data_IF_424855169402
#
_entry.id   IF_424855169402
#
_cell.length_a   1.000
_cell.length_b   1.000
_cell.length_c   1.000
_cell.angle_alpha   90.00
_cell.angle_beta   90.00
_cell.angle_gamma   90.00
#
_symmetry.space_group_name_H-M   'P 1'
#
loop_
_entity.id
_entity.type
_entity.pdbx_description
1 polymer ?
#
# COMPACT_ATOMS: atom_id res chain seq x y z
N UNK A 1 -9.26 8.97 -22.91
CA UNK A 1 -7.82 8.28 -23.24
C UNK A 1 -7.40 7.96 -21.62
N UNK A 2 -6.70 6.89 -21.67
CA UNK A 2 -6.08 6.34 -20.42
C UNK A 2 -4.43 6.44 -20.34
N UNK A 3 -3.86 6.66 -19.08
CA UNK A 3 -2.37 6.36 -19.48
C UNK A 3 -2.27 5.42 -17.66
N UNK A 4 -1.36 4.25 -18.07
CA UNK A 4 -1.09 3.18 -16.96
C UNK A 4 0.61 3.97 -16.21
N UNK A 5 0.67 4.06 -15.34
CA UNK A 5 1.53 4.54 -14.41
C UNK A 5 1.97 2.89 -13.69
N UNK A 6 3.11 3.24 -13.51
CA UNK A 6 4.21 2.16 -13.04
C UNK A 6 5.25 2.75 -11.77
N UNK A 7 4.98 2.87 -10.52
CA UNK A 7 5.63 3.22 -9.41
C UNK A 7 6.02 2.39 -8.57
N UNK A 8 5.95 0.58 -9.10
CA UNK A 8 5.49 -0.81 -8.33
C UNK A 8 4.69 -0.91 -7.26
N UNK A 9 4.80 -1.15 -6.21
CA UNK A 9 3.77 -1.00 -4.98
C UNK A 9 2.51 0.52 -4.79
N UNK A 10 3.54 1.63 -5.26
CA UNK A 10 2.64 2.92 -4.77
C UNK A 10 1.77 2.79 -5.96
N UNK A 11 1.91 2.45 -7.24
CA UNK A 11 1.36 3.21 -8.45
C UNK A 11 0.16 3.77 -8.72
N UNK A 12 -0.84 3.26 -7.72
CA UNK A 12 -2.14 3.58 -7.74
C UNK A 12 -1.95 5.23 -7.11
N UNK A 13 -1.32 5.30 -5.69
CA UNK A 13 -1.27 6.91 -5.13
C UNK A 13 -0.56 8.02 -5.93
N UNK A 14 0.61 7.63 -6.91
CA UNK A 14 0.87 8.55 -7.94
C UNK A 14 0.00 8.46 -8.87
N UNK A 15 -1.05 7.92 -8.89
CA UNK A 15 -2.22 7.50 -10.59
C UNK A 15 -2.96 8.83 -10.00
N UNK A 16 -3.28 8.68 -8.35
CA UNK A 16 -4.36 9.94 -8.03
C UNK A 16 -3.49 11.34 -8.10
N UNK A 17 -2.13 11.07 -7.92
CA UNK A 17 -1.18 12.62 -7.99
C UNK A 17 -1.59 13.45 -8.64
N UNK A 18 -1.04 12.30 -10.15
CA UNK A 18 -1.08 13.14 -11.13
C UNK A 18 -2.44 13.65 -11.87
N UNK A 19 -3.43 12.59 -11.61
CA UNK A 19 -4.82 13.35 -11.71
C UNK A 19 -5.26 14.91 -11.34
N UNK A 20 -4.63 15.03 -9.76
CA UNK A 20 -4.98 15.97 -9.09
C UNK A 20 -4.01 16.96 -9.78
N UNK A 21 -3.19 16.74 -10.09
CA UNK A 21 -1.98 17.86 -10.67
C UNK A 21 -2.59 18.31 -12.29
N UNK A 22 -3.61 17.29 -12.86
CA UNK A 22 -3.99 17.26 -14.33
C UNK A 22 -4.81 18.70 -13.86
N UNK A 23 -5.90 18.15 -12.95
CA UNK A 23 -6.74 19.36 -12.31
C UNK A 23 -6.36 20.52 -12.37
N UNK A 24 -5.34 20.85 -11.47
CA UNK A 24 -4.51 21.82 -10.94
C UNK A 24 -4.35 22.67 -12.17
N UNK A 25 -3.19 21.98 -12.99
CA UNK A 25 -3.20 22.79 -14.41
C UNK A 25 -4.03 23.28 -15.25
N UNK A 26 -5.35 22.99 -14.85
CA UNK A 26 -6.47 23.32 -15.94
C UNK A 26 -6.29 22.35 -17.29
N UNK A 27 -6.12 21.40 -16.98
CA UNK A 27 -5.56 20.33 -18.23
C UNK A 27 -7.12 19.38 -18.78
N UNK A 28 -7.99 19.16 -17.60
CA UNK A 28 -9.32 18.59 -17.39
C UNK A 28 -10.02 18.73 -15.98
N UNK A 29 -11.54 18.52 -16.62
CA UNK A 29 -12.16 18.82 -14.95
C UNK A 29 -12.44 17.19 -13.89
N UNK A 30 -12.56 16.18 -14.94
CA UNK A 30 -12.84 14.71 -14.08
C UNK A 30 -11.77 13.83 -14.62
N UNK A 31 -11.54 13.03 -13.32
CA UNK A 31 -10.26 11.85 -13.57
C UNK A 31 -11.20 10.74 -12.89
N UNK A 32 -10.87 9.91 -13.49
CA UNK A 32 -10.55 8.58 -12.88
C UNK A 32 -9.29 8.16 -12.61
N UNK A 33 -8.82 7.51 -11.48
CA UNK A 33 -7.38 7.32 -11.23
C UNK A 33 -7.51 6.14 -9.75
N UNK A 34 -6.51 5.23 -9.54
CA UNK A 34 -6.53 4.03 -9.41
C UNK A 34 -5.82 3.01 -9.43
N UNK A 35 -5.98 1.92 -9.31
CA UNK A 35 -5.03 0.89 -9.37
C UNK A 35 -5.34 -0.48 -9.57
N UNK A 36 -4.42 -0.96 -10.27
CA UNK A 36 -5.29 -2.76 -10.35
C UNK A 36 -4.07 -3.70 -10.03
N UNK A 37 -4.00 -4.95 -9.82
CA UNK A 37 -2.66 -6.09 -9.54
C UNK A 37 -3.73 -7.74 -9.76
N UNK A 38 -3.22 -8.13 -10.31
CA UNK A 38 -3.52 -9.39 -9.94
C UNK A 38 -2.36 -10.28 -10.43
N UNK A 39 -1.67 -10.82 -9.24
CA UNK A 39 -0.29 -10.84 -8.92
C UNK A 39 -0.63 -12.63 -8.59
N UNK A 40 -2.04 -13.31 -9.23
CA UNK A 40 -2.11 -14.72 -9.04
C UNK A 40 -2.19 -14.86 -10.41
N UNK A 41 -2.11 -13.94 -11.45
CA UNK A 41 -1.85 -14.18 -13.02
C UNK A 41 -0.77 -13.58 -13.50
N UNK A 42 0.47 -13.40 -12.81
CA UNK A 42 1.07 -12.96 -13.09
C UNK A 42 2.18 -14.13 -14.20
N UNK A 43 2.61 -13.66 -15.23
CA UNK A 43 3.05 -14.75 -15.86
C UNK A 43 4.52 -14.95 -16.01
N UNK A 44 5.02 -15.55 -16.75
CA UNK A 44 6.73 -15.88 -16.68
C UNK A 44 7.09 -15.69 -17.56
N UNK A 45 8.50 -14.62 -17.65
CA UNK A 45 8.85 -14.20 -18.91
C UNK A 45 10.20 -14.97 -19.55
N UNK A 46 10.38 -14.66 -20.71
CA UNK A 46 12.04 -15.63 -21.13
C UNK A 46 12.50 -14.12 -21.95
N UNK A 47 13.98 -14.28 -21.41
CA UNK A 47 14.70 -13.65 -22.54
C UNK A 47 14.46 -13.78 -23.82
N UNK A 48 14.78 -12.82 -24.57
CA UNK A 48 15.17 -13.13 -26.53
C UNK A 48 16.22 -13.74 -26.54
N UNK A 49 16.25 -14.78 -27.34
CA UNK A 49 17.90 -15.01 -27.91
C UNK A 49 18.51 -13.74 -28.52
N UNK A 50 19.73 -13.73 -28.36
CA UNK A 50 20.43 -12.69 -28.53
C UNK A 50 21.45 -13.54 -29.91
N UNK A 51 21.16 -14.72 -30.44
CA UNK A 51 22.28 -15.56 -31.51
C UNK A 51 20.69 -16.38 -32.13
N UNK A 52 21.08 -16.61 -33.36
CA UNK A 52 20.33 -17.51 -34.06
C UNK A 52 19.87 -19.26 -33.78
N UNK A 53 21.52 -19.51 -32.69
CA UNK A 53 20.72 -20.80 -32.29
C UNK A 53 21.80 -20.39 -31.12
N UNK A 54 21.04 -20.22 -30.02
CA UNK A 54 21.77 -20.26 -28.49
C UNK A 54 22.48 -22.26 -28.09
N UNK A 55 22.56 -22.06 -27.65
CA UNK A 55 23.47 -22.99 -26.81
C UNK A 55 23.68 -22.54 -25.14
N UNK A 56 22.89 -23.66 -24.19
CA UNK A 56 23.28 -23.64 -22.67
C UNK A 56 21.39 -23.42 -22.21
N UNK A 57 21.53 -23.50 -20.77
CA UNK A 57 20.23 -23.54 -20.27
C UNK A 57 19.36 -21.48 -20.08
N UNK A 58 18.42 -21.37 -20.11
CA UNK A 58 17.86 -20.25 -20.27
C UNK A 58 16.82 -20.13 -18.72
N UNK A 59 17.00 -19.07 -18.86
CA UNK A 59 16.22 -18.76 -16.84
C UNK A 59 15.17 -18.45 -17.49
N UNK A 60 13.70 -18.69 -17.24
CA UNK A 60 12.27 -18.70 -16.45
C UNK A 60 11.94 -17.77 -15.94
N UNK A 61 12.01 -16.53 -15.57
CA UNK A 61 11.47 -15.19 -14.74
C UNK A 61 9.87 -15.53 -14.15
N UNK A 62 9.36 -15.69 -12.90
CA UNK A 62 8.42 -15.44 -12.48
C UNK A 62 8.34 -13.96 -12.14
N UNK A 63 6.85 -13.26 -12.70
CA UNK A 63 7.12 -11.40 -12.76
C UNK A 63 5.97 -11.25 -11.94
N UNK A 64 5.27 -12.68 -11.12
CA UNK A 64 4.46 -12.06 -9.55
C UNK A 64 5.33 -11.03 -8.35
N UNK A 65 6.65 -11.43 -8.38
CA UNK A 65 7.42 -10.53 -7.27
C UNK A 65 8.83 -10.35 -7.59
N UNK A 66 9.50 -9.69 -7.00
CA UNK A 66 11.33 -9.57 -6.62
C UNK A 66 11.95 -9.31 -8.49
N UNK A 67 13.17 -9.44 -8.14
CA UNK A 67 14.44 -9.52 -8.74
C UNK A 67 14.28 -10.04 -10.20
N UNK A 68 14.21 -9.53 -11.29
CA UNK A 68 14.20 -10.22 -12.88
C UNK A 68 15.04 -9.83 -13.44
N UNK A 69 16.08 -10.23 -14.61
CA UNK A 69 16.58 -10.09 -15.10
C UNK A 69 17.54 -8.57 -14.68
N UNK A 70 18.48 -8.80 -13.57
CA UNK A 70 19.14 -8.16 -12.23
C UNK A 70 20.41 -8.01 -13.57
N UNK A 71 20.71 -6.30 -13.43
CA UNK A 71 21.92 -5.69 -14.23
C UNK A 71 22.78 -6.01 -13.34
N UNK A 72 23.69 -6.25 -13.96
CA UNK A 72 25.62 -6.71 -13.36
C UNK A 72 25.68 -5.67 -11.98
N UNK A 73 25.92 -4.48 -12.72
CA UNK A 73 25.90 -3.42 -11.56
C UNK A 73 25.29 -3.25 -10.31
N UNK A 74 24.33 -3.66 -10.62
CA UNK A 74 23.25 -3.81 -9.73
C UNK A 74 23.30 -4.90 -8.16
N UNK A 75 23.69 -5.99 -9.47
CA UNK A 75 24.05 -7.16 -8.25
C UNK A 75 25.50 -6.60 -7.39
N UNK A 76 26.59 -6.40 -8.11
CA UNK A 76 27.71 -5.96 -7.27
C UNK A 76 27.71 -4.73 -6.48
N UNK A 77 26.78 -3.47 -6.42
CA UNK A 77 26.38 -3.03 -5.48
C UNK A 77 25.60 -2.92 -4.09
N UNK A 78 24.94 -4.60 -4.68
CA UNK A 78 23.90 -5.37 -3.64
C UNK A 78 22.38 -4.77 -3.69
N UNK A 79 22.33 -4.19 -4.53
CA UNK A 79 20.77 -3.71 -4.35
C UNK A 79 20.00 -4.46 -4.93
N UNK A 80 20.56 -5.69 -4.95
CA UNK A 80 18.85 -7.41 -5.75
C UNK A 80 18.88 -7.93 -4.95
N UNK A 81 18.66 -7.64 -3.24
CA UNK A 81 18.23 -8.47 -2.35
C UNK A 81 16.91 -8.35 -2.01
N UNK A 82 16.43 -9.71 -1.68
CA UNK A 82 14.97 -9.92 -2.05
C UNK A 82 14.31 -8.32 -0.86
N UNK A 83 12.67 -8.74 -0.80
CA UNK A 83 12.24 -7.52 -0.42
C UNK A 83 12.20 -7.80 1.18
N UNK A 84 11.83 -9.11 1.75
CA UNK A 84 12.14 -9.59 3.04
C UNK A 84 13.16 -9.48 3.41
N UNK A 85 14.29 -9.09 3.05
CA UNK A 85 15.49 -9.31 3.36
C UNK A 85 15.79 -7.30 3.93
N UNK A 86 15.26 -6.83 2.85
CA UNK A 86 15.11 -5.20 3.24
C UNK A 86 14.70 -5.10 4.48
N UNK A 87 13.48 -5.86 4.33
CA UNK A 87 12.30 -5.74 5.75
C UNK A 87 13.64 -6.37 7.13
N UNK A 88 14.44 -7.68 7.26
CA UNK A 88 15.00 -7.74 7.83
C UNK A 88 16.28 -6.36 8.13
N UNK A 89 16.64 -5.99 7.36
CA UNK A 89 17.95 -5.12 7.62
C UNK A 89 17.06 -3.56 8.39
N UNK A 90 16.10 -3.86 8.21
CA UNK A 90 15.28 -2.23 8.92
C UNK A 90 14.95 -2.58 10.32
N UNK A 91 14.72 -4.41 10.16
CA UNK A 91 14.48 -4.88 11.86
C UNK A 91 15.81 -4.76 12.57
N UNK A 92 16.74 -4.88 11.78
CA UNK A 92 18.16 -5.09 12.60
C UNK A 92 18.48 -3.51 12.91
N UNK A 93 18.79 -2.67 12.27
CA UNK A 93 18.87 -0.93 12.22
C UNK A 93 17.97 -0.62 13.33
N UNK A 94 16.89 -0.63 13.25
CA UNK A 94 16.00 -0.40 14.21
C UNK A 94 15.70 -1.08 15.49
N UNK A 95 16.10 -2.46 15.95
CA UNK A 95 16.43 -3.05 16.61
C UNK A 95 14.53 -3.68 16.85
N UNK A 96 14.01 -3.53 15.75
CA UNK A 96 12.48 -4.23 15.57
C UNK A 96 12.48 -5.90 16.02
N UNK A 97 11.89 -6.56 17.20
CA UNK A 97 11.96 -7.57 17.67
C UNK A 97 11.13 -7.75 16.77
N UNK A 98 11.28 -9.92 17.08
CA UNK A 98 10.08 -11.17 16.61
C UNK A 98 9.31 -10.43 16.81
N UNK A 99 8.94 -10.54 18.35
CA UNK A 99 7.83 -9.94 19.00
C UNK A 99 6.75 -9.00 18.57
N UNK A 100 7.64 -7.94 18.60
CA UNK A 100 7.20 -6.87 18.22
C UNK A 100 6.56 -7.29 16.61
N UNK A 101 6.92 -6.95 15.96
CA UNK A 101 6.20 -7.54 14.70
C UNK A 101 5.30 -8.94 14.65
N UNK A 102 5.16 -9.87 15.47
CA UNK A 102 4.30 -10.96 15.50
C UNK A 102 3.02 -10.22 16.28
N UNK A 103 3.81 -8.84 17.34
CA UNK A 103 2.43 -8.36 18.22
C UNK A 103 1.64 -7.53 16.99
N UNK A 104 2.06 -6.73 16.53
CA UNK A 104 2.12 -5.81 15.04
C UNK A 104 1.33 -6.42 14.39
N UNK A 105 1.26 -8.03 13.69
CA UNK A 105 0.89 -8.22 13.04
C UNK A 105 -0.70 -9.01 13.72
N UNK A 106 -0.44 -9.47 14.36
CA UNK A 106 -1.62 -9.57 15.23
C UNK A 106 -2.71 -8.62 15.42
N UNK A 107 -2.65 -7.41 16.09
CA UNK A 107 -3.23 -6.31 16.16
C UNK A 107 -3.77 -5.95 14.52
N UNK A 108 -2.97 -5.47 13.59
CA UNK A 108 -3.54 -5.77 12.25
C UNK A 108 -4.41 -6.97 12.18
N UNK A 109 -4.84 -7.77 11.92
CA UNK A 109 -5.43 -8.96 11.86
C UNK A 109 -6.62 -8.74 12.98
N UNK A 110 -6.90 -8.63 14.35
CA UNK A 110 -7.75 -7.96 15.08
C UNK A 110 -8.45 -6.89 14.23
N UNK A 111 -7.87 -5.90 14.34
CA UNK A 111 -8.53 -4.37 13.63
C UNK A 111 -9.53 -4.79 12.17
N UNK A 112 -8.67 -5.51 11.30
CA UNK A 112 -9.42 -6.20 10.11
C UNK A 112 -11.03 -7.00 10.65
N UNK A 113 -10.55 -7.70 11.29
CA UNK A 113 -11.60 -8.92 11.65
C UNK A 113 -12.96 -7.69 12.66
N UNK A 114 -12.70 -6.92 13.09
CA UNK A 114 -13.60 -6.14 13.88
C UNK A 114 -14.19 -5.37 12.94
N UNK A 115 -13.09 -4.89 11.93
CA UNK A 115 -14.11 -3.67 10.84
C UNK A 115 -14.59 -4.57 10.05
N UNK A 116 -14.16 -5.47 9.52
CA UNK A 116 -15.80 -6.74 8.73
C UNK A 116 -16.24 -7.01 9.68
N UNK A 117 -16.46 -6.80 11.01
CA UNK A 117 -17.81 -7.65 11.52
C UNK A 117 -18.55 -6.51 12.26
N UNK A 118 -18.00 -5.16 11.91
CA UNK A 118 -18.93 -3.90 12.00
C UNK A 118 -19.24 -3.24 10.60
N UNK A 119 -19.17 -3.69 9.54
CA UNK A 119 -19.62 -3.45 8.31
C UNK A 119 -18.72 -2.12 7.76
N UNK A 120 -17.71 -1.76 8.27
CA UNK A 120 -16.98 -0.78 8.07
C UNK A 120 -16.27 -0.39 6.10
N UNK A 121 -15.92 -2.10 6.11
CA UNK A 121 -15.89 -1.63 4.42
C UNK A 121 -17.20 -2.03 3.59
N UNK A 122 -18.18 -1.78 4.17
CA UNK A 122 -19.17 -2.24 3.52
C UNK A 122 -19.59 -1.06 2.08
N UNK A 123 -19.23 0.10 1.93
CA UNK A 123 -19.19 1.72 1.55
C UNK A 123 -18.07 1.33 -0.12
N UNK A 124 -17.15 0.97 0.46
CA UNK A 124 -15.71 0.97 -0.64
C UNK A 124 -15.76 -0.58 -1.15
N UNK A 125 -15.99 -1.57 -0.45
CA UNK A 125 -15.85 -2.94 -1.39
C UNK A 125 -17.25 -2.92 -2.80
N UNK A 126 -16.73 -3.46 -3.78
CA UNK A 126 -17.87 -3.68 -4.63
C UNK A 126 -17.54 -5.07 -5.27
N UNK A 127 -18.85 -5.60 -4.88
CA UNK A 127 -18.95 -7.47 -5.38
C UNK A 127 -18.62 -7.93 -6.58
N UNK A 128 -17.78 -8.19 -6.74
CA UNK A 128 -17.12 -9.17 -8.13
C UNK A 128 -17.43 -10.39 -8.56
N UNK A 129 -18.11 -10.57 -9.49
CA UNK A 129 -19.14 -11.50 -9.88
C UNK A 129 -17.83 -12.37 -10.99
N UNK A 130 -17.91 -13.33 -10.11
CA UNK A 130 -16.77 -14.41 -10.99
C UNK A 130 -17.97 -15.81 -11.51
N UNK A 131 -17.56 -15.39 -13.22
CA UNK A 131 -18.20 -16.56 -13.45
C UNK A 131 -18.03 -17.71 -13.66
N UNK A 132 -18.79 -18.64 -13.68
CA UNK A 132 -18.96 -20.19 -13.59
C UNK A 132 -19.01 -20.84 -14.94
N UNK A 133 -18.32 -21.92 -15.02
CA UNK A 133 -19.00 -22.40 -16.73
C UNK A 133 -19.84 -23.61 -16.45
N UNK A 134 -20.76 -23.76 -15.23
CA UNK A 134 -21.81 -24.03 -14.88
C UNK A 134 -22.14 -23.71 -13.72
N UNK A 135 -23.06 -23.36 -13.35
CA UNK A 135 -24.17 -22.72 -11.83
C UNK A 135 -24.24 -21.04 -11.87
N UNK A 136 -24.71 -21.02 -10.84
CA UNK A 136 -24.46 -19.38 -10.04
C UNK A 136 -23.53 -18.56 -10.46
N UNK A 137 -23.33 -17.10 -10.30
CA UNK A 137 -22.15 -16.72 -9.95
C UNK A 137 -21.52 -16.56 -8.72
N UNK A 138 -20.16 -16.92 -8.61
CA UNK A 138 -19.66 -16.92 -7.03
C UNK A 138 -19.21 -15.31 -7.04
N UNK A 139 -19.90 -14.73 -5.88
CA UNK A 139 -20.24 -13.02 -5.43
C UNK A 139 -18.84 -13.38 -4.77
N UNK A 140 -17.92 -12.68 -4.84
CA UNK A 140 -16.50 -12.12 -3.96
C UNK A 140 -17.06 -10.83 -3.22
N UNK A 141 -17.26 -10.73 -1.81
CA UNK A 141 -17.62 -9.79 -0.96
C UNK A 141 -16.34 -9.39 0.09
N UNK A 142 -16.68 -10.43 1.11
CA UNK A 142 -15.36 -9.72 1.86
C UNK A 142 -14.29 -9.87 1.76
N UNK A 143 -13.09 -9.21 1.83
CA UNK A 143 -11.44 -9.63 2.26
C UNK A 143 -11.17 -11.05 2.27
N UNK A 144 -10.94 -11.80 1.78
CA UNK A 144 -10.58 -13.24 2.29
C UNK A 144 -9.31 -13.32 3.55
N UNK A 145 -8.70 -12.63 3.67
CA UNK A 145 -7.11 -13.01 4.25
C UNK A 145 -6.90 -12.43 5.66
N UNK A 146 -8.11 -11.73 6.21
CA UNK A 146 -8.17 -11.75 7.63
C UNK A 146 -8.27 -12.96 8.11
N UNK A 147 -7.43 -13.42 9.22
CA UNK A 147 -7.41 -14.46 9.98
C UNK A 147 -7.80 -14.28 11.28
N UNK A 148 -9.19 -15.06 11.56
CA UNK A 148 -9.78 -15.06 12.80
C UNK A 148 -9.24 -15.96 14.02
N UNK A 149 -8.76 -16.64 13.38
CA UNK A 149 -7.64 -17.68 14.78
C UNK A 149 -6.25 -17.23 14.77
N UNK A 150 -5.89 -16.15 14.90
CA UNK A 150 -4.32 -15.44 14.45
C UNK A 150 -4.22 -15.35 16.03
N UNK A 151 -3.03 -15.90 16.27
CA UNK A 151 -2.82 -15.36 17.90
C UNK A 151 -1.08 -15.15 18.07
N UNK A 152 -0.85 -14.99 19.57
CA UNK A 152 0.64 -15.07 19.31
C UNK A 152 1.28 -15.96 19.48
N UNK A 153 1.03 -17.07 19.80
CA UNK A 153 1.84 -18.88 19.76
C UNK A 153 1.40 -18.99 18.52
N UNK A 154 0.70 -18.98 17.93
CA UNK A 154 0.47 -19.25 16.28
C UNK A 154 1.93 -18.26 15.46
N UNK A 155 1.39 -17.32 15.43
CA UNK A 155 2.57 -16.32 14.99
C UNK A 155 4.53 -16.68 15.40
N UNK A 156 4.41 -16.74 16.77
CA UNK A 156 5.42 -17.65 17.33
C UNK A 156 6.16 -18.62 16.52
N UNK A 157 5.54 -19.24 16.07
CA UNK A 157 5.97 -20.87 15.88
C UNK A 157 6.25 -20.20 14.38
N UNK A 158 5.86 -19.51 13.60
CA UNK A 158 6.45 -19.43 12.36
C UNK A 158 7.73 -19.29 11.80
N UNK A 159 8.73 -19.78 11.31
CA UNK A 159 10.12 -19.97 10.50
C UNK A 159 10.33 -19.09 10.35
N UNK A 160 11.51 -17.98 9.82
CA UNK A 160 12.01 -16.92 9.24
C UNK A 160 12.12 -17.19 7.87
N UNK A 161 11.26 -16.30 7.12
CA UNK A 161 10.97 -16.60 5.50
C UNK A 161 11.94 -15.99 4.92
N UNK A 162 12.82 -15.42 4.58
CA UNK A 162 14.08 -14.74 3.82
C UNK A 162 15.04 -14.69 4.48
N UNK A 163 15.53 -14.60 6.43
CA UNK A 163 16.95 -15.24 6.06
C UNK A 163 16.99 -16.00 7.16
N UNK A 164 17.97 -17.05 7.38
CA UNK A 164 18.05 -17.72 8.24
C UNK A 164 18.48 -16.79 9.34
N UNK A 165 18.10 -17.64 10.86
CA UNK A 165 17.98 -16.84 11.80
C UNK A 165 17.40 -15.45 11.87
N UNK A 166 16.44 -14.86 10.60
CA UNK A 166 15.77 -13.78 11.00
C UNK A 166 14.66 -13.90 11.57
N UNK A 167 14.24 -12.51 11.30
CA UNK A 167 13.04 -11.97 12.66
C UNK A 167 11.28 -11.99 11.44
N UNK A 168 11.32 -11.62 10.28
CA UNK A 168 10.54 -11.64 9.14
C UNK A 168 10.17 -12.97 8.41
N UNK A 169 8.94 -13.15 8.82
CA UNK A 169 8.20 -14.72 8.74
C UNK A 169 6.65 -13.78 7.87
N UNK A 170 6.00 -15.21 7.24
CA UNK A 170 4.86 -15.10 6.41
C UNK A 170 3.63 -14.29 7.68
N UNK A 171 3.83 -14.38 8.70
CA UNK A 171 2.37 -13.93 9.52
C UNK A 171 2.65 -12.90 10.39
N UNK A 172 3.90 -11.72 9.90
CA UNK A 172 4.07 -10.79 9.88
C UNK A 172 4.79 -9.82 9.04
N UNK A 173 4.30 -10.47 7.49
CA UNK A 173 4.35 -9.51 6.25
C UNK A 173 2.63 -9.72 5.56
N UNK A 174 2.85 -8.81 4.63
CA UNK A 174 1.78 -9.06 3.44
C UNK A 174 2.20 -10.04 2.88
N UNK A 175 1.38 -10.67 1.95
CA UNK A 175 1.11 -11.27 1.12
C UNK A 175 1.07 -11.00 -0.40
N UNK A 176 1.18 -12.12 -1.15
CA UNK A 176 0.33 -11.59 -2.87
C UNK A 176 -0.54 -11.97 -2.81
N UNK A 177 -1.44 -11.08 -3.79
CA UNK A 177 -3.03 -10.80 -3.53
C UNK A 177 -3.07 -10.13 -4.68
N UNK A 178 -4.66 -10.40 -5.15
CA UNK A 178 -5.51 -9.89 -6.29
C UNK A 178 -6.54 -8.70 -5.80
N UNK A 179 -6.15 -7.74 -6.47
CA UNK A 179 -7.26 -6.86 -6.74
C UNK A 179 -7.40 -4.88 -7.22
N UNK A 180 -8.50 -3.99 -7.21
CA UNK A 180 -8.75 -3.16 -7.59
C UNK A 180 -9.55 -1.96 -6.52
N UNK A 181 -8.65 -1.00 -7.32
CA UNK A 181 -9.35 0.82 -6.61
C UNK A 181 -9.46 1.34 -7.22
N UNK A 182 -10.56 2.19 -7.15
CA UNK A 182 -10.56 3.47 -7.82
C UNK A 182 -11.12 4.26 -7.36
N UNK A 183 -10.73 6.34 -7.73
CA UNK A 183 -11.62 7.05 -7.02
C UNK A 183 -11.52 8.05 -8.21
N UNK A 184 -12.71 8.42 -8.01
CA UNK A 184 -13.25 9.72 -9.13
C UNK A 184 -12.31 11.00 -8.15
N UNK A 185 -11.97 12.15 -9.46
CA UNK A 185 -11.70 13.03 -8.53
C UNK A 185 -12.03 14.52 -9.84
N UNK A 186 -12.61 15.65 -9.15
CA UNK A 186 -13.09 16.55 -10.01
C UNK A 186 -12.51 17.84 -9.21
N UNK A 187 -12.37 18.56 -10.69
CA UNK A 187 -12.21 20.06 -9.62
C UNK A 187 -13.20 21.09 -8.97
N UNK A 188 -13.14 21.60 -8.15
CA UNK A 188 -14.15 22.09 -7.49
C UNK A 188 -15.21 22.57 -7.97
N UNK A 189 -14.74 23.30 -8.76
CA UNK A 189 -16.00 24.06 -10.29
C UNK A 189 -17.06 22.86 -10.43
N UNK A 190 -16.58 22.13 -10.96
CA UNK A 190 -17.33 21.05 -12.51
C UNK A 190 -18.50 20.36 -10.75
N UNK A 191 -17.52 19.71 -9.52
CA UNK A 191 -18.15 18.95 -8.42
C UNK A 191 -19.82 20.21 -8.46
N UNK A 192 -19.23 21.27 -8.12
CA UNK A 192 -20.14 22.25 -7.55
C UNK A 192 -20.97 22.19 -8.71
N UNK A 193 -20.98 22.43 -10.37
CA UNK A 193 -21.63 22.64 -11.09
C UNK A 193 -22.44 20.72 -11.30
N UNK A 194 -21.55 19.79 -11.06
CA UNK A 194 -22.67 18.75 -11.39
C UNK A 194 -23.78 18.33 -10.24
N UNK A 195 -23.32 19.37 -8.98
CA UNK A 195 -24.30 19.00 -7.41
C UNK A 195 -23.73 17.90 -7.07
N UNK A 196 -22.71 17.34 -6.97
CA UNK A 196 -21.54 16.59 -6.22
C UNK A 196 -21.22 16.32 -5.02
N UNK A 197 -20.95 16.32 -3.63
CA UNK A 197 -21.04 16.23 -2.56
C UNK A 197 -19.30 15.24 -2.96
N UNK A 198 -18.07 16.16 -2.24
CA UNK A 198 -16.85 16.00 -2.34
C UNK A 198 -16.78 14.89 -0.87
N UNK A 199 -15.79 13.59 -0.89
CA UNK A 199 -15.80 13.21 0.54
C UNK A 199 -14.32 14.25 0.87
N UNK A 200 -13.26 14.54 0.15
CA UNK A 200 -12.21 15.30 0.74
C UNK A 200 -11.18 16.41 -0.98
N UNK A 201 -10.35 16.81 0.04
CA UNK A 201 -10.00 17.39 -1.13
C UNK A 201 -8.24 16.90 -0.83
N UNK A 202 -7.36 16.50 -2.09
CA UNK A 202 -6.35 16.37 -2.13
C UNK A 202 -5.35 17.71 -1.46
N UNK A 203 -4.36 17.66 -0.71
CA UNK A 203 -4.01 18.47 -0.43
C UNK A 203 -2.21 19.41 -0.82
N UNK A 204 -1.99 17.77 -0.92
CA UNK A 204 -0.47 17.69 -1.02
C UNK A 204 -0.16 16.21 -1.92
N UNK A 205 0.41 15.84 -2.48
CA UNK A 205 1.41 14.76 -2.17
C UNK A 205 2.93 14.95 -2.48
N UNK A 206 3.61 13.89 -2.28
CA UNK A 206 5.31 13.87 -2.51
C UNK A 206 5.86 12.82 -2.17
N UNK A 207 7.04 12.26 -3.58
CA UNK A 207 8.01 11.45 -3.59
C UNK A 207 8.79 11.55 -2.99
N UNK A 208 9.74 10.37 -2.62
CA UNK A 208 10.97 10.53 -1.98
C UNK A 208 11.97 8.79 -2.65
N UNK A 209 13.26 8.93 -2.44
CA UNK A 209 14.24 7.88 -2.57
C UNK A 209 15.05 7.82 -1.71
N UNK A 210 14.89 6.64 -1.37
CA UNK A 210 16.00 5.97 -0.01
C UNK A 210 16.98 5.13 -1.32
N UNK A 211 17.64 4.43 0.07
CA UNK A 211 18.66 3.17 0.02
C UNK A 211 17.94 2.14 -0.87
N UNK A 212 17.93 1.45 -1.78
CA UNK A 212 17.27 0.34 -2.09
C UNK A 212 17.11 -0.89 -0.94
N UNK A 213 18.23 -0.90 0.32
CA UNK A 213 18.78 -2.07 1.02
C UNK A 213 17.72 -1.76 2.17
N UNK A 214 16.86 -0.62 2.08
CA UNK A 214 16.38 -0.07 3.53
C UNK A 214 15.23 0.49 2.59
N UNK A 215 14.78 -0.24 1.73
CA UNK A 215 13.47 0.21 0.53
C UNK A 215 12.10 0.76 1.90
N UNK A 216 12.12 0.30 2.88
CA UNK A 216 10.81 0.61 3.72
C UNK A 216 10.81 1.16 4.41
N UNK A 217 11.87 2.24 4.74
CA UNK A 217 12.03 3.38 5.72
C UNK A 217 11.35 5.13 4.17
N UNK A 218 11.22 4.31 3.14
CA UNK A 218 11.07 5.29 1.96
C UNK A 218 9.48 6.01 2.37
N UNK A 219 8.56 6.10 3.42
CA UNK A 219 7.47 6.68 3.46
C UNK A 219 7.95 7.95 4.52
N UNK A 220 9.11 7.85 5.41
CA UNK A 220 9.53 8.39 6.23
C UNK A 220 10.06 10.00 5.53
N UNK A 221 10.96 10.11 4.28
CA UNK A 221 11.31 10.90 4.12
C UNK A 221 9.91 11.39 2.80
N UNK A 222 9.13 10.63 2.28
CA UNK A 222 8.11 10.89 1.34
C UNK A 222 7.11 12.07 2.48
N UNK A 223 7.13 11.45 3.59
CA UNK A 223 5.93 12.04 4.61
C UNK A 223 5.93 13.28 5.27
N UNK A 224 7.97 13.15 5.80
CA UNK A 224 8.45 15.05 6.08
C UNK A 224 8.15 16.13 4.87
N UNK A 225 8.29 15.29 3.48
CA UNK A 225 8.61 16.22 2.19
C UNK A 225 7.09 16.69 1.93
N UNK A 226 5.78 16.19 1.89
CA UNK A 226 4.45 16.15 1.98
C UNK A 226 3.86 16.71 2.53
N UNK A 227 4.36 16.82 4.09
CA UNK A 227 3.58 17.52 5.41
C UNK A 227 4.44 19.27 5.07
N UNK A 228 5.74 19.32 4.77
CA UNK A 228 6.67 20.33 4.75
C UNK A 228 5.57 21.13 3.16
N UNK A 229 4.95 20.52 2.49
CA UNK A 229 4.75 20.72 1.36
C UNK A 229 2.87 21.51 1.47
N UNK A 230 2.62 20.66 2.39
CA UNK A 230 1.05 21.34 3.17
C UNK A 230 1.38 22.47 4.10
N UNK A 231 2.33 22.57 4.50
CA UNK A 231 2.28 23.50 5.54
C UNK A 231 1.98 23.42 6.81
N UNK A 232 1.73 21.96 7.14
CA UNK A 232 1.25 20.73 8.50
C UNK A 232 2.55 20.72 9.28
N UNK A 233 2.20 19.82 10.25
CA UNK A 233 3.35 18.52 11.23
C UNK A 233 2.34 17.62 11.42
N UNK A 234 3.70 16.40 11.62
CA UNK A 234 2.66 15.01 11.68
C UNK A 234 1.22 15.37 12.77
N UNK A 235 1.57 16.25 13.96
CA UNK A 235 0.43 16.56 15.06
C UNK A 235 -0.78 16.90 14.53
N UNK A 236 -0.82 17.73 13.29
CA UNK A 236 -2.03 18.19 12.62
C UNK A 236 -2.36 16.79 11.87
N UNK A 237 -2.31 15.76 11.89
CA UNK A 237 -2.84 14.70 11.34
C UNK A 237 -3.62 13.32 11.97
N UNK A 238 -4.71 13.36 12.08
CA UNK A 238 -6.05 12.84 12.88
C UNK A 238 -5.81 11.50 12.00
N UNK A 239 -5.46 11.17 11.11
CA UNK A 239 -6.03 9.32 10.94
C UNK A 239 -4.75 9.60 9.71
N UNK A 240 -3.94 7.70 9.87
CA UNK A 240 -2.96 7.85 8.86
C UNK A 240 -3.25 6.07 8.12
N UNK A 241 -2.98 6.18 7.09
CA UNK A 241 -3.03 4.58 6.59
C UNK A 241 -1.63 4.57 5.85
N UNK A 242 -1.06 3.87 6.94
CA UNK A 242 0.64 2.74 6.29
C UNK A 242 0.42 1.85 5.85
N UNK A 243 0.94 1.40 4.72
CA UNK A 243 1.05 0.61 3.76
C UNK A 243 2.01 -0.69 5.02
N UNK A 244 0.98 -1.83 4.94
CA UNK A 244 1.77 -2.55 5.83
C UNK A 244 2.49 -4.17 4.81
N UNK A 245 3.77 -3.53 4.18
CA UNK A 245 3.83 -4.65 3.53
C UNK A 245 5.19 -5.74 4.18
N UNK A 246 5.84 -4.98 5.34
CA UNK A 246 6.31 -5.89 6.80
C UNK A 246 6.08 -5.44 7.69
N UNK A 247 5.76 -6.02 8.82
CA UNK A 247 5.74 -5.53 9.86
C UNK A 247 7.19 -4.76 10.69
N UNK A 248 8.32 -4.96 10.46
CA UNK A 248 9.51 -4.83 10.65
C UNK A 248 9.65 -3.09 9.98
N UNK A 249 9.22 -2.91 8.37
CA UNK A 249 8.95 -1.58 7.88
C UNK A 249 8.01 -0.48 8.48
N UNK A 250 7.06 -1.35 8.80
CA UNK A 250 5.70 -0.19 9.44
C UNK A 250 5.93 0.14 10.68
N UNK A 251 6.58 -0.54 11.64
CA UNK A 251 7.16 0.31 12.97
C UNK A 251 8.27 0.91 12.81
N UNK A 252 9.81 0.99 11.85
CA UNK A 252 10.38 1.72 11.95
C UNK A 252 9.81 2.76 11.38
N UNK A 253 8.98 3.14 10.75
CA UNK A 253 8.20 4.54 9.82
C UNK A 253 7.47 4.73 10.75
N UNK A 254 6.88 3.73 12.19
CA UNK A 254 6.28 4.82 13.13
C UNK A 254 7.25 5.03 14.15
N UNK A 255 8.38 4.61 14.31
CA UNK A 255 9.36 4.65 14.98
C UNK A 255 9.90 6.70 14.45
N UNK A 256 10.25 6.49 13.26
CA UNK A 256 10.89 7.77 12.64
C UNK A 256 9.82 8.56 12.72
N UNK A 257 8.74 8.56 12.49
CA UNK A 257 7.35 9.93 12.30
C UNK A 257 6.47 10.11 13.87
N UNK A 258 7.19 9.10 14.67
CA UNK A 258 6.48 9.16 15.58
C UNK A 258 4.70 8.82 15.43
N UNK A 259 4.43 7.91 14.66
CA UNK A 259 2.86 7.86 14.78
C UNK A 259 1.90 6.93 15.72
N UNK A 260 0.91 7.44 16.52
CA UNK A 260 0.07 7.05 17.57
C UNK A 260 -0.43 5.49 16.52
N UNK A 261 -0.49 4.49 17.11
CA UNK A 261 -0.96 3.04 16.81
C UNK A 261 -2.50 3.42 17.14
N UNK A 262 -2.64 4.56 17.52
CA UNK A 262 -4.81 4.72 17.95
C UNK A 262 -5.22 5.06 16.63
N UNK A 263 -4.42 6.27 16.02
CA UNK A 263 -4.63 6.83 14.11
C UNK A 263 -4.29 5.79 13.19
N UNK A 264 -3.34 5.65 13.61
CA UNK A 264 -2.44 4.43 12.19
C UNK A 264 -3.64 2.95 12.27
N UNK A 265 -3.92 2.31 10.81
CA UNK A 265 -4.25 1.46 10.07
C UNK A 265 -4.98 1.00 10.99
N UNK A 266 -6.25 2.16 11.93
CA UNK A 266 -7.55 1.60 12.69
C UNK A 266 -8.40 0.61 12.30
N UNK A 267 -8.80 0.16 10.63
CA UNK A 267 -9.15 -0.87 10.37
C UNK A 267 -8.57 -2.06 10.10
N UNK A 268 -7.21 -2.39 10.75
CA UNK A 268 -6.44 -3.13 10.04
C UNK A 268 -5.46 -2.67 8.39
N UNK A 269 -4.33 -3.28 8.38
CA UNK A 269 -3.61 -3.05 7.20
C UNK A 269 -3.31 -4.09 6.30
N UNK A 270 -2.01 -4.37 5.93
CA UNK A 270 -2.01 -5.19 4.35
C UNK A 270 -1.25 -6.25 5.08
N UNK A 271 -0.88 -6.44 6.53
CA UNK A 271 -0.35 -7.50 6.70
C UNK A 271 -1.75 -8.83 7.06
N UNK A 272 -2.85 -8.14 7.31
CA UNK A 272 -4.24 -8.82 7.15
C UNK A 272 -5.20 -8.83 5.89
N UNK A 273 -5.25 -7.53 5.42
CA UNK A 273 -6.06 -6.91 4.60
C UNK A 273 -5.14 -7.26 2.86
N UNK A 274 -4.38 -7.76 2.62
CA UNK A 274 -3.26 -7.83 1.46
C UNK A 274 -2.37 -7.03 0.55
N UNK A 275 -1.65 -6.73 -0.27
CA UNK A 275 -0.86 -6.48 -0.45
C UNK A 275 -0.93 -6.15 -2.24
N UNK A 276 -1.83 -6.10 -2.71
CA UNK A 276 -1.95 -5.64 -4.55
C UNK A 276 -1.54 -4.98 -5.22
N UNK A 277 -0.22 -4.76 -5.40
CA UNK A 277 0.97 -4.34 -5.27
C UNK A 277 0.21 -2.92 -6.32
N UNK A 278 0.01 -2.81 -7.17
CA UNK A 278 -0.30 -1.51 -8.14
C UNK A 278 -1.25 -0.99 -7.75
N UNK A 279 -2.50 -1.61 -7.14
CA UNK A 279 -3.56 -1.23 -6.69
C UNK A 279 -3.31 -0.64 -4.74
N UNK A 280 -1.95 -0.88 -3.93
CA UNK A 280 -2.27 -1.04 -2.52
C UNK A 280 -2.45 0.46 -2.62
N UNK A 281 -1.56 1.44 -3.01
CA UNK A 281 -1.65 2.98 -2.58
C UNK A 281 -3.47 3.93 -2.89
N UNK A 282 -4.03 3.00 -3.87
CA UNK A 282 -5.12 3.80 -4.11
C UNK A 282 -6.42 2.85 -3.11
N UNK A 283 -6.26 1.69 -2.92
CA UNK A 283 -7.07 0.75 -1.31
C UNK A 283 -6.54 1.74 -0.47
N UNK A 284 -5.17 1.86 0.22
CA UNK A 284 -5.05 2.57 1.30
C UNK A 284 -6.03 3.62 1.68
N UNK A 285 -6.09 4.83 0.17
CA UNK A 285 -6.44 6.26 0.31
C UNK A 285 -8.32 5.72 0.28
N UNK A 286 -8.54 4.67 -0.49
CA UNK A 286 -10.01 4.50 -0.67
C UNK A 286 -10.52 4.59 1.26
N UNK A 287 -9.75 3.37 1.80
CA UNK A 287 -10.36 2.84 3.39
C UNK A 287 -9.76 4.04 4.35
N UNK A 288 -8.65 5.28 4.01
CA UNK A 288 -8.17 6.25 4.67
C UNK A 288 -10.16 7.41 4.48
N UNK A 289 -10.27 7.63 3.14
CA UNK A 289 -11.30 8.06 2.97
C UNK A 289 -12.69 8.11 3.53
N UNK A 290 -12.91 6.57 3.77
CA UNK A 290 -14.41 6.62 3.94
C UNK A 290 -14.65 5.99 5.87
N UNK A 291 -12.97 5.85 6.63
CA UNK A 291 -13.16 6.04 7.79
C UNK A 291 -13.01 7.35 8.01
N UNK A 292 -12.26 8.22 7.29
CA UNK A 292 -12.69 9.86 7.73
C UNK A 292 -13.50 10.47 8.29
N UNK A 293 -14.74 9.86 6.97
CA UNK A 293 -16.01 9.81 6.74
C UNK A 293 -16.85 9.60 8.24
N UNK A 294 -16.53 8.31 8.36
CA UNK A 294 -17.29 7.53 9.92
C UNK A 294 -16.66 8.17 10.87
N UNK A 295 -15.50 8.81 10.82
CA UNK A 295 -15.15 9.84 12.44
C UNK A 295 -15.41 11.37 12.31
N UNK A 296 -15.27 11.80 11.25
CA UNK A 296 -15.45 12.43 10.86
C UNK A 296 -16.50 13.99 11.69
N UNK A 297 -17.84 12.73 12.24
CA UNK A 297 -18.85 13.89 13.26
C UNK A 297 -18.22 14.49 14.22
N UNK A 298 -16.77 13.21 15.04
CA UNK A 298 -16.35 13.46 15.92
C UNK A 298 -15.08 14.09 16.19
N UNK A 299 -14.72 14.64 15.04
CA UNK A 299 -13.25 15.28 15.33
C UNK A 299 -13.19 16.73 14.83
N UNK A 300 -11.94 17.38 15.39
CA UNK A 300 -11.89 18.57 15.12
C UNK A 300 -11.50 19.07 13.64
N UNK A 301 -11.83 19.89 13.03
CA UNK A 301 -11.55 20.74 11.71
C UNK A 301 -10.29 21.87 11.61
N UNK A 302 -9.80 22.06 10.76
CA UNK A 302 -9.31 20.87 10.02
C UNK A 302 -9.13 19.42 9.87
N UNK A 303 -9.67 18.63 9.13
CA UNK A 303 -9.11 17.27 9.61
C UNK A 303 -8.79 16.77 8.69
N UNK A 304 -7.37 16.47 8.80
CA UNK A 304 -6.78 15.68 7.79
C UNK A 304 -6.23 14.26 8.23
N UNK A 305 -5.84 13.60 6.74
CA UNK A 305 -5.25 12.14 6.97
C UNK A 305 -4.28 12.04 5.84
N UNK A 306 -3.37 11.00 6.51
CA UNK A 306 -2.06 10.21 5.54
C UNK A 306 -2.18 9.03 4.84
N UNK A 307 -2.13 9.07 3.82
CA UNK A 307 -2.01 8.01 3.14
C UNK A 307 0.03 7.68 2.50
N UNK A 308 0.25 6.70 3.33
CA UNK A 308 1.82 6.63 2.82
C UNK A 308 2.63 5.18 2.85
N UNK A 309 3.17 5.02 1.88
CA UNK A 309 3.60 3.58 1.41
C UNK A 309 5.01 3.71 1.15
N UNK A 310 5.60 2.50 1.37
CA UNK A 310 7.26 2.15 0.90
C UNK A 310 7.09 1.74 -0.59
N UNK A 311 7.92 1.49 -1.14
CA UNK A 311 8.27 1.48 -2.81
C UNK A 311 9.53 0.21 -2.88
N UNK A 312 9.57 -0.60 -3.55
CA UNK A 312 11.08 -1.41 -4.08
C UNK A 312 11.65 -0.71 -4.76
N UNK A 313 13.12 -0.90 -4.55
CA UNK A 313 14.31 -0.20 -5.02
C UNK A 313 14.58 1.07 -4.28
N UNK A 314 13.63 1.37 -3.14
CA UNK A 314 14.05 2.38 -2.64
C UNK A 314 13.47 3.77 -2.47
N UNK A 315 12.03 3.74 -2.82
CA UNK A 315 11.06 5.11 -2.99
C UNK A 315 9.64 4.75 -1.63
N UNK A 316 9.92 6.11 -1.35
CA UNK A 316 8.06 6.56 -1.00
C UNK A 316 7.05 7.11 -1.69
N UNK A 317 5.84 6.64 -1.64
CA UNK A 317 5.30 8.06 -2.03
C UNK A 317 3.90 8.43 -0.57
N UNK A 318 3.66 9.56 -0.29
CA UNK A 318 2.83 10.14 0.92
C UNK A 318 1.88 11.12 0.12
N UNK A 319 0.37 11.08 0.86
CA UNK A 319 -0.37 12.09 0.04
C UNK A 319 -0.85 12.83 1.41
N UNK A 320 -1.35 13.63 1.70
CA UNK A 320 -2.06 14.40 2.70
C UNK A 320 -3.78 14.83 1.74
N UNK A 321 -4.73 14.42 2.72
CA UNK A 321 -5.98 14.84 2.26
C UNK A 321 -6.77 15.93 3.37
N UNK A 322 -7.76 16.62 3.22
CA UNK A 322 -8.65 17.28 4.09
C UNK A 322 -9.91 16.43 3.70
N UNK A 323 -10.44 16.44 4.90
CA UNK A 323 -11.76 15.66 5.15
C UNK A 323 -12.36 17.02 4.75
N UNK A 324 -13.39 17.00 3.83
CA UNK A 324 -14.50 18.45 3.64
C UNK A 324 -15.99 18.71 3.99
N UNK A 325 -16.13 17.28 4.24
CA UNK A 325 -17.70 17.13 4.99
C UNK A 325 -18.40 17.91 3.03
N UNK A 326 -19.39 16.55 3.13
CA UNK A 326 -20.19 16.95 1.92
C UNK A 326 -21.23 17.67 2.82
#
# INVERSE_FOLDING_TARGET
AGVPFNRLWSSGLPAVSMAARAIQCGEGDVFIAGGVESMSRAPYSLPKSERAYPFGHATLWDTTLGWRYPHPEFVEKGYTIGLGETAENLAEQYHISREAQDAFALQSHQRAVAAIDSDKFKEEIRVVPVPQRKGDLILVTPDERPRRDSSLEALARLKPAFKEGGTVTAGNSSGLNDGAAALLLMSESKAQELHLQPMARVVASAAAGVDPRIMGIGPVPATRKVLQRAGLQMEDVGLVELNEAFAAQSLAVMQELHLSPEITNVNGGAIALGHPLGCSGARILTTLLHEMGRRAPSQPRPFYGLATLCVGVGQGESMIVEWLAG
#
